data_IF_382591875061
#
_entry.id   IF_382591875061
#
_cell.length_a   1.000
_cell.length_b   1.000
_cell.length_c   1.000
_cell.angle_alpha   90.00
_cell.angle_beta   90.00
_cell.angle_gamma   90.00
#
_symmetry.space_group_name_H-M   'P 1'
#
loop_
_entity.id
_entity.type
_entity.pdbx_description
1 polymer ?
#
# COMPACT_ATOMS: atom_id res chain seq x y z
N UNK A 1 -23.70 4.91 -6.13
CA UNK A 1 -22.16 5.67 -5.99
C UNK A 1 -21.26 5.12 -5.26
N UNK A 2 -21.52 5.39 -4.28
CA UNK A 2 -20.44 4.63 -2.96
C UNK A 2 -20.14 2.86 -3.02
N UNK A 3 -21.42 2.04 -3.30
CA UNK A 3 -21.27 1.29 -3.33
C UNK A 3 -20.78 0.24 -4.79
N UNK A 4 -20.89 1.17 -6.28
CA UNK A 4 -19.94 0.95 -7.55
C UNK A 4 -18.75 1.11 -7.39
N UNK A 5 -18.14 2.26 -6.65
CA UNK A 5 -16.88 2.65 -6.07
C UNK A 5 -16.26 1.50 -5.31
N UNK A 6 -16.87 0.75 -4.41
CA UNK A 6 -16.87 -0.25 -3.70
C UNK A 6 -16.69 -1.53 -4.53
N UNK A 7 -17.27 -2.19 -5.52
CA UNK A 7 -17.40 -3.05 -6.52
C UNK A 7 -16.19 -3.40 -7.10
N UNK A 8 -15.80 -1.49 -8.23
CA UNK A 8 -14.71 -1.71 -8.80
C UNK A 8 -13.59 -1.17 -8.27
N UNK A 9 -13.57 -1.18 -6.96
CA UNK A 9 -12.12 -1.51 -5.74
C UNK A 9 -12.22 -2.65 -5.23
N UNK A 10 -12.74 -2.97 -5.43
CA UNK A 10 -13.01 -4.77 -5.08
C UNK A 10 -12.35 -5.46 -6.59
N UNK A 11 -12.68 -5.14 -7.46
CA UNK A 11 -12.15 -5.68 -8.74
C UNK A 11 -10.60 -4.93 -9.10
N UNK A 12 -10.34 -4.38 -8.21
CA UNK A 12 -9.28 -3.55 -8.54
C UNK A 12 -8.07 -3.71 -7.32
N UNK A 13 -9.01 -4.27 -6.01
CA UNK A 13 -8.31 -5.26 -4.89
C UNK A 13 -7.37 -6.28 -5.38
N UNK A 14 -8.36 -6.79 -6.41
CA UNK A 14 -7.66 -8.15 -7.15
C UNK A 14 -6.88 -7.62 -8.34
N UNK A 15 -6.54 -6.38 -8.70
CA UNK A 15 -5.80 -5.70 -9.85
C UNK A 15 -4.94 -6.21 -10.01
N UNK A 16 -4.42 -6.14 -11.68
CA UNK A 16 -3.12 -6.03 -12.43
C UNK A 16 -2.13 -5.86 -11.54
N UNK A 17 -2.31 -5.02 -10.57
CA UNK A 17 -0.84 -4.35 -9.75
C UNK A 17 -0.43 -5.22 -9.05
N UNK A 18 -1.71 -6.04 -8.64
CA UNK A 18 -0.86 -7.33 -7.93
C UNK A 18 -0.22 -8.68 -8.66
N UNK A 19 -1.19 -8.49 -9.52
CA UNK A 19 -0.28 -9.59 -10.62
C UNK A 19 1.17 -9.03 -11.07
N UNK A 20 1.24 -8.28 -11.71
CA UNK A 20 2.78 -7.48 -11.50
C UNK A 20 3.29 -7.62 -10.42
N UNK A 21 3.19 -7.44 -9.31
CA UNK A 21 4.27 -7.66 -8.38
C UNK A 21 4.80 -9.57 -7.95
N UNK A 22 3.57 -10.04 -8.65
CA UNK A 22 3.71 -11.36 -8.38
C UNK A 22 4.81 -11.75 -9.38
N UNK A 23 4.47 -11.45 -10.64
CA UNK A 23 4.83 -12.03 -12.14
C UNK A 23 6.47 -11.34 -11.45
N UNK A 24 6.78 -10.21 -10.91
CA UNK A 24 8.04 -10.01 -10.92
C UNK A 24 8.73 -10.68 -10.03
N UNK A 25 8.34 -11.49 -8.79
CA UNK A 25 8.50 -12.00 -8.23
C UNK A 25 9.07 -13.51 -8.11
N UNK A 26 8.23 -13.58 -9.35
CA UNK A 26 8.26 -15.50 -9.94
C UNK A 26 9.06 -15.67 -11.47
N UNK A 27 9.73 -14.43 -11.93
CA UNK A 27 10.24 -14.04 -13.17
C UNK A 27 11.44 -14.79 -13.14
N UNK A 28 11.79 -15.95 -14.22
CA UNK A 28 12.69 -17.09 -14.19
C UNK A 28 14.32 -16.03 -14.39
N UNK A 29 14.12 -14.53 -14.57
CA UNK A 29 15.60 -13.92 -14.36
C UNK A 29 15.50 -12.73 -13.90
N UNK A 30 16.33 -12.51 -13.03
CA UNK A 30 16.53 -11.11 -12.31
C UNK A 30 15.41 -9.67 -13.07
N UNK A 31 14.77 -8.93 -12.28
CA UNK A 31 14.13 -7.85 -12.30
C UNK A 31 14.70 -6.47 -11.52
N UNK A 32 15.35 -5.82 -12.23
CA UNK A 32 15.95 -4.34 -11.88
C UNK A 32 15.16 -3.17 -12.11
N UNK A 33 14.93 -2.44 -10.78
CA UNK A 33 14.80 -1.21 -10.77
C UNK A 33 15.89 -0.41 -11.03
N UNK A 34 15.41 0.83 -11.40
CA UNK A 34 16.12 2.32 -11.88
C UNK A 34 15.27 3.52 -11.37
N UNK A 35 15.64 3.78 -10.24
CA UNK A 35 14.78 5.08 -9.21
C UNK A 35 16.06 6.09 -9.80
N UNK A 36 15.26 7.38 -10.36
CA UNK A 36 15.46 8.54 -10.43
C UNK A 36 14.36 9.47 -10.12
N UNK A 37 14.40 9.99 -8.95
CA UNK A 37 13.24 10.49 -8.19
C UNK A 37 12.43 9.85 -7.32
N UNK A 38 11.37 10.94 -7.16
CA UNK A 38 9.85 10.09 -6.34
C UNK A 38 9.45 8.69 -6.90
N UNK A 39 9.90 7.35 -6.19
CA UNK A 39 8.66 6.50 -5.98
C UNK A 39 7.67 6.02 -4.71
N UNK A 40 6.58 6.92 -5.14
CA UNK A 40 5.52 7.04 -4.00
C UNK A 40 4.54 5.31 -4.25
N UNK A 41 3.87 5.52 -3.07
CA UNK A 41 2.46 4.47 -3.06
C UNK A 41 2.86 3.05 -3.88
N UNK A 42 2.16 2.85 -4.85
CA UNK A 42 2.37 1.62 -5.35
C UNK A 42 3.62 1.39 -6.50
N UNK A 43 4.09 2.44 -6.88
CA UNK A 43 5.84 2.66 -7.13
C UNK A 43 6.62 2.10 -6.06
N UNK A 44 6.41 2.63 -4.97
CA UNK A 44 7.23 2.19 -3.93
C UNK A 44 7.40 0.24 -3.32
N UNK A 45 6.28 -0.03 -4.29
CA UNK A 45 5.70 -1.33 -3.66
C UNK A 45 6.62 -2.01 -4.67
N UNK A 46 6.40 -1.38 -6.11
CA UNK A 46 7.12 -2.16 -7.31
C UNK A 46 8.87 -2.26 -7.35
N UNK A 47 9.44 -0.93 -6.97
CA UNK A 47 10.98 -1.13 -6.52
C UNK A 47 11.19 -2.45 -5.79
N UNK A 48 10.44 -2.13 -4.43
CA UNK A 48 10.16 -2.94 -3.70
C UNK A 48 10.26 -4.50 -4.12
N UNK A 49 9.67 -5.06 -5.30
CA UNK A 49 9.21 -6.25 -5.63
C UNK A 49 10.33 -6.24 -6.13
N UNK A 50 11.08 -5.93 -6.87
CA UNK A 50 12.20 -6.16 -7.73
C UNK A 50 13.62 -6.79 -6.78
N UNK A 51 14.30 -7.76 -7.37
CA UNK A 51 15.59 -8.26 -7.17
C UNK A 51 16.85 -7.28 -6.50
N UNK A 52 17.12 -6.52 -7.24
CA UNK A 52 17.60 -5.36 -7.25
C UNK A 52 17.13 -3.65 -7.56
N UNK A 53 17.48 -2.84 -6.33
CA UNK A 53 17.13 -1.57 -6.84
C UNK A 53 18.39 -0.52 -7.27
N UNK A 54 19.02 -0.25 -8.04
CA UNK A 54 19.63 0.83 -8.06
C UNK A 54 18.78 2.74 -7.87
N UNK A 55 19.39 3.22 -7.16
CA UNK A 55 18.90 4.76 -7.13
C UNK A 55 19.50 5.62 -7.15
N UNK A 56 19.35 6.89 -7.72
CA UNK A 56 20.46 7.69 -7.67
C UNK A 56 19.99 8.79 -6.34
N UNK A 57 21.17 9.81 -6.34
CA UNK A 57 21.38 10.38 -5.20
C UNK A 57 20.13 11.47 -4.71
N UNK A 58 19.16 11.20 -5.71
CA UNK A 58 18.10 12.56 -5.63
C UNK A 58 17.12 11.94 -5.59
N UNK A 59 16.95 10.82 -5.00
CA UNK A 59 15.97 9.34 -5.02
C UNK A 59 14.73 9.50 -4.07
N UNK A 60 13.60 9.55 -4.42
CA UNK A 60 13.14 9.41 -2.68
C UNK A 60 11.82 8.46 -2.50
N UNK A 61 11.81 7.93 -1.65
CA UNK A 61 10.56 6.92 -1.19
C UNK A 61 9.25 7.37 -0.40
N UNK A 62 8.29 6.56 -0.53
CA UNK A 62 7.18 7.09 -0.11
C UNK A 62 5.83 6.24 0.24
N UNK A 63 5.50 5.82 1.74
CA UNK A 63 4.23 5.10 1.34
C UNK A 63 3.17 5.68 1.78
N UNK A 64 2.85 7.39 1.46
CA UNK A 64 2.18 8.44 1.74
C UNK A 64 0.57 8.20 2.41
N UNK A 65 -0.09 6.63 2.07
CA UNK A 65 -1.46 6.57 1.77
C UNK A 65 -2.21 6.71 3.11
N UNK A 66 -1.25 6.21 4.23
CA UNK A 66 -1.85 6.72 5.46
C UNK A 66 -1.95 7.98 6.01
N UNK A 67 -1.39 8.98 5.04
CA UNK A 67 -1.56 10.48 5.48
C UNK A 67 -2.95 10.93 4.91
N UNK A 68 -3.74 10.25 4.02
CA UNK A 68 -4.99 10.53 3.47
C UNK A 68 -6.09 8.91 4.02
N UNK A 69 -5.80 8.74 5.20
CA UNK A 69 -6.76 7.99 5.59
C UNK A 69 -7.17 6.36 4.79
N UNK A 70 -5.99 6.36 3.85
CA UNK A 70 -5.94 5.25 3.45
C UNK A 70 -4.73 3.99 3.90
N UNK A 71 -4.88 3.28 4.63
CA UNK A 71 -3.73 2.31 4.80
C UNK A 71 -3.38 1.51 3.40
N UNK A 72 -2.91 1.74 2.24
CA UNK A 72 -2.05 0.84 1.58
C UNK A 72 -1.28 -0.04 2.21
N UNK A 73 -1.99 -1.44 2.60
CA UNK A 73 -1.26 -2.59 2.80
C UNK A 73 -0.51 -3.14 2.15
N UNK A 74 -0.85 -3.01 0.61
CA UNK A 74 0.01 -3.69 -0.26
C UNK A 74 1.30 -3.58 -0.06
N UNK A 75 2.00 -2.32 -0.21
CA UNK A 75 3.35 -1.89 -0.44
C UNK A 75 3.95 -2.41 0.83
N UNK A 76 3.40 -2.41 2.41
CA UNK A 76 3.47 -2.84 3.53
C UNK A 76 4.14 -4.87 3.18
N UNK A 77 3.68 -5.38 2.25
CA UNK A 77 4.38 -6.66 2.15
C UNK A 77 5.10 -6.72 1.75
N UNK A 78 5.99 -5.97 0.37
CA UNK A 78 7.29 -5.72 -0.33
C UNK A 78 7.91 -4.41 0.71
N UNK A 79 7.72 -3.90 0.94
CA UNK A 79 8.21 -3.03 1.83
C UNK A 79 8.36 -3.59 3.61
N UNK A 80 7.90 -4.19 4.30
CA UNK A 80 7.87 -4.73 5.51
C UNK A 80 9.43 -6.00 5.15
N UNK A 81 9.48 -6.63 4.22
CA UNK A 81 10.82 -7.34 3.59
C UNK A 81 12.02 -7.13 3.48
N UNK A 82 11.62 -5.80 2.64
CA UNK A 82 12.83 -5.11 2.73
C UNK A 82 13.92 -4.03 3.18
N UNK A 83 12.76 -3.30 4.12
CA UNK A 83 13.19 -2.09 5.22
C UNK A 83 13.14 -2.27 6.78
N UNK A 84 13.72 -1.43 7.51
CA UNK A 84 13.74 -1.89 9.04
C UNK A 84 12.28 -0.73 9.50
N UNK A 85 11.60 -1.32 10.60
CA UNK A 85 10.73 -0.23 11.01
C UNK A 85 10.90 0.98 11.47
N UNK A 86 10.00 1.90 11.38
CA UNK A 86 9.74 2.71 12.39
C UNK A 86 8.12 3.09 12.53
N UNK A 87 7.71 4.24 13.26
CA UNK A 87 6.31 4.36 13.53
C UNK A 87 5.91 5.67 13.11
N UNK A 88 5.14 6.12 12.54
CA UNK A 88 4.58 7.50 12.20
C UNK A 88 3.60 7.71 12.69
N UNK A 89 3.23 9.14 13.15
CA UNK A 89 1.89 9.75 14.20
C UNK A 89 0.63 10.17 12.95
N UNK A 90 -0.79 9.22 13.19
CA UNK A 90 -1.76 9.33 11.73
C UNK A 90 -2.57 8.73 13.16
N UNK A 91 -3.97 8.45 11.89
CA UNK A 91 -5.62 8.23 12.53
C UNK A 91 -5.05 7.02 13.30
N UNK A 92 -5.92 6.39 14.66
CA UNK A 92 -5.62 5.36 15.34
C UNK A 92 -6.44 4.52 14.89
N UNK A 93 -7.50 4.07 14.36
CA UNK A 93 -8.04 3.07 13.83
C UNK A 93 -7.64 2.35 12.06
N UNK A 94 -7.24 3.15 11.32
CA UNK A 94 -6.38 2.85 10.16
C UNK A 94 -4.80 2.53 10.61
N UNK A 95 -4.46 3.14 11.33
CA UNK A 95 -3.55 2.73 12.25
C UNK A 95 -2.76 1.16 12.99
N UNK A 96 -4.41 1.08 13.39
CA UNK A 96 -4.61 -0.85 14.39
C UNK A 96 -4.82 -1.24 13.24
N UNK A 97 -5.55 -1.42 11.93
CA UNK A 97 -5.83 -2.17 10.98
C UNK A 97 -4.92 -2.31 10.61
N UNK A 98 -4.09 -1.28 9.77
CA UNK A 98 -2.89 -0.99 9.12
C UNK A 98 -1.70 -2.16 10.10
N UNK A 99 -1.38 -1.96 11.38
CA UNK A 99 -0.73 -2.40 12.25
C UNK A 99 -0.74 -4.24 12.26
N UNK A 100 -2.25 -4.12 12.86
CA UNK A 100 -2.49 -5.74 12.43
C UNK A 100 -2.19 -6.45 11.49
N UNK A 101 -2.57 -6.10 10.25
CA UNK A 101 -2.51 -6.65 8.58
C UNK A 101 -1.05 -6.69 8.50
N UNK A 102 -0.07 -5.93 9.30
CA UNK A 102 1.42 -5.92 8.76
C UNK A 102 1.85 -7.23 9.67
N UNK A 103 1.73 -7.19 10.58
CA UNK A 103 1.91 -8.57 11.42
C UNK A 103 1.71 -9.76 11.01
N UNK A 104 0.31 -9.77 10.72
CA UNK A 104 -0.38 -10.56 10.31
C UNK A 104 0.54 -11.32 8.43
N UNK A 105 0.57 -10.27 7.66
CA UNK A 105 1.14 -10.83 6.54
C UNK A 105 2.43 -11.40 5.76
N UNK A 106 3.61 -10.58 7.74
CA UNK A 106 5.00 -11.37 7.30
C UNK A 106 4.96 -12.86 7.56
N UNK A 107 3.78 -13.63 8.52
CA UNK A 107 3.99 -15.45 8.60
C UNK A 107 3.35 -16.16 7.25
N UNK A 108 2.92 -15.65 6.70
CA UNK A 108 1.96 -15.68 4.90
C UNK A 108 3.14 -15.81 4.12
N UNK A 109 2.77 -17.21 3.00
CA UNK A 109 3.43 -17.07 2.06
C UNK A 109 2.46 -15.89 0.79
N UNK A 110 3.61 -15.15 0.29
CA UNK A 110 3.67 -14.07 -0.72
C UNK A 110 2.22 -13.50 -1.07
N UNK A 111 1.26 -15.05 -1.52
CA UNK A 111 0.13 -15.28 -2.29
C UNK A 111 -0.92 -14.77 -1.35
N UNK A 112 -0.89 -15.54 0.17
CA UNK A 112 -1.79 -15.33 1.04
C UNK A 112 -2.04 -14.10 1.30
N UNK A 113 -0.20 -13.41 1.59
CA UNK A 113 0.05 -11.85 2.09
C UNK A 113 -0.65 -10.64 1.32
N UNK A 114 -0.72 -11.03 0.24
CA UNK A 114 -1.17 -9.78 -0.96
C UNK A 114 -2.75 -10.12 -1.21
N UNK A 115 -3.59 -11.35 -0.80
CA UNK A 115 -4.97 -11.19 -0.82
C UNK A 115 -5.26 -11.20 0.86
N UNK A 116 -4.61 -11.01 1.40
CA UNK A 116 -4.76 -10.16 3.07
C UNK A 116 -4.82 -9.14 3.09
N UNK A 117 -3.96 -8.46 2.86
CA UNK A 117 -3.42 -6.94 2.47
C UNK A 117 -4.30 -6.23 1.60
N UNK A 118 -5.01 -6.83 0.26
CA UNK A 118 -5.46 -6.12 -0.10
C UNK A 118 -7.43 -6.15 0.44
N UNK A 119 -7.77 -7.63 1.10
CA UNK A 119 -9.07 -7.30 1.59
C UNK A 119 -8.77 -6.01 2.80
N UNK A 120 -7.70 -6.45 3.81
CA UNK A 120 -7.80 -4.98 4.32
C UNK A 120 -7.37 -3.53 3.88
N UNK A 121 -7.33 -3.67 2.80
CA UNK A 121 -7.53 -2.06 1.91
C UNK A 121 -9.04 -1.82 1.60
N UNK A 122 -9.76 -2.65 1.28
CA UNK A 122 -10.72 -2.95 0.98
C UNK A 122 -11.72 -2.54 2.42
N UNK A 123 -11.57 -3.22 3.35
CA UNK A 123 -12.28 -2.87 4.98
C UNK A 123 -12.05 -1.62 4.97
N UNK A 124 -10.58 -1.04 4.86
CA UNK A 124 -10.56 0.36 5.43
C UNK A 124 -11.32 1.51 5.02
N UNK A 125 -11.83 1.00 2.98
CA UNK A 125 -11.91 2.00 2.45
C UNK A 125 -13.69 1.85 3.49
N UNK A 126 -14.28 1.05 3.93
CA UNK A 126 -15.57 0.82 4.44
C UNK A 126 -15.57 1.85 6.22
N UNK A 127 -13.81 2.00 6.04
CA UNK A 127 -14.29 3.01 7.96
C UNK A 127 -14.46 4.20 7.55
N UNK A 128 -15.14 5.31 8.18
CA UNK A 128 -15.37 6.32 8.40
C UNK A 128 -14.54 7.71 7.64
N UNK A 129 -12.93 7.31 8.75
CA UNK A 129 -12.18 8.01 8.50
C UNK A 129 -11.18 7.68 7.05
N UNK A 130 -11.77 6.30 6.38
CA UNK A 130 -11.29 6.49 5.29
C UNK A 130 -11.67 6.87 4.00
N UNK A 131 -13.05 7.33 4.31
CA UNK A 131 -13.73 7.90 3.46
C UNK A 131 -13.77 9.14 3.25
N UNK A 132 -13.51 9.76 4.94
CA UNK A 132 -12.84 11.80 4.64
C UNK A 132 -12.01 11.57 4.25
N UNK A 133 -10.51 10.49 4.73
CA UNK A 133 -9.81 10.97 4.04
C UNK A 133 -9.18 10.85 2.56
N UNK A 134 -10.19 10.08 2.12
CA UNK A 134 -9.97 9.76 0.17
C UNK A 134 -10.68 11.48 -0.12
N UNK A 135 -11.63 11.44 0.41
CA UNK A 135 -13.00 12.82 0.09
C UNK A 135 -12.11 14.07 0.52
N UNK A 136 -11.29 13.93 1.41
CA UNK A 136 -10.23 15.25 1.88
C UNK A 136 -8.78 15.58 0.69
N UNK A 137 -8.22 14.47 0.63
CA UNK A 137 -7.55 14.70 -1.02
C UNK A 137 -7.75 14.77 -2.39
N UNK A 138 -9.14 14.49 -2.34
CA UNK A 138 -9.84 14.67 -3.40
C UNK A 138 -10.44 16.54 -3.67
N UNK A 139 -10.66 16.58 -2.48
CA UNK A 139 -10.95 18.07 -2.19
C UNK A 139 -9.81 19.16 -2.15
N UNK A 140 -8.62 19.04 -1.87
CA UNK A 140 -7.36 19.29 -1.42
C UNK A 140 -7.77 20.16 0.05
N UNK A 141 -8.43 19.12 0.64
CA UNK A 141 -8.31 20.41 1.55
C UNK A 141 -8.04 19.31 3.55
N UNK A 142 -7.50 19.46 4.38
CA UNK A 142 -7.14 18.82 5.57
C UNK A 142 -8.32 18.02 6.04
N UNK A 143 -8.24 16.39 6.23
CA UNK A 143 -9.22 15.32 6.43
C UNK A 143 -9.50 15.97 8.37
N UNK A 144 -10.42 15.66 8.50
CA UNK A 144 -11.32 15.71 10.48
C UNK A 144 -11.32 14.58 10.50
N UNK A 145 -10.45 13.60 10.94
CA UNK A 145 -10.76 12.63 11.55
C UNK A 145 -11.65 12.63 12.90
N UNK A 146 -12.69 10.77 13.01
CA UNK A 146 -13.37 11.24 13.86
C UNK A 146 -12.78 10.54 15.32
N UNK A 147 -11.39 10.29 15.18
CA UNK A 147 -10.69 9.59 16.40
C UNK A 147 -9.21 10.06 16.50
#
# INVERSE_FOLDING_TARGET
MLRSLQNDILHEAESQDLKVMMLIQNHPVPVIAMVNGLASAAGCQLVASCDIAVASDKSSFAAPGVNIGLFCSTPGVALGRAVPRKVASLSRPVLSLGKAAFYRQLAQDLRTAYHLTSQTMVDNLGLPDGQEGVKAFLQKRKPVWSH
#
